data_IF_076848517694
#
_entry.id   IF_076848517694
#
_cell.length_a   1.000
_cell.length_b   1.000
_cell.length_c   1.000
_cell.angle_alpha   90.00
_cell.angle_beta   90.00
_cell.angle_gamma   90.00
#
_symmetry.space_group_name_H-M   'P 1'
#
loop_
_entity.id
_entity.type
_entity.pdbx_description
1 polymer ?
#
# COMPACT_ATOMS: atom_id res chain seq x y z
N UNK A 1 -30.80 27.57 21.21
CA UNK A 1 -30.77 27.26 19.97
C UNK A 1 -29.23 27.38 19.39
N UNK A 2 -28.12 27.96 20.03
CA UNK A 2 -27.07 28.39 19.36
C UNK A 2 -25.89 27.17 19.17
N UNK A 3 -26.16 26.60 21.03
CA UNK A 3 -24.51 25.66 20.51
C UNK A 3 -25.14 24.38 19.51
N UNK A 4 -26.00 23.85 19.15
CA UNK A 4 -26.25 23.17 18.06
C UNK A 4 -25.67 23.51 16.79
N UNK A 5 -25.97 24.78 16.16
CA UNK A 5 -25.16 25.14 15.11
C UNK A 5 -23.65 25.75 15.26
N UNK A 6 -23.33 25.83 16.62
CA UNK A 6 -21.52 25.87 16.71
C UNK A 6 -21.24 24.21 16.50
N UNK A 7 -22.05 23.58 16.82
CA UNK A 7 -21.46 22.18 17.16
C UNK A 7 -22.15 21.02 15.47
N UNK A 8 -22.67 21.59 14.97
CA UNK A 8 -22.76 21.47 13.09
C UNK A 8 -21.62 22.46 11.75
N UNK A 9 -21.09 23.25 12.74
CA UNK A 9 -20.01 24.18 11.70
C UNK A 9 -18.34 23.47 12.36
N UNK A 10 -18.77 23.56 13.46
CA UNK A 10 -17.31 22.44 13.97
C UNK A 10 -17.32 21.17 13.05
N UNK A 11 -18.38 20.71 13.19
CA UNK A 11 -18.42 18.79 12.74
C UNK A 11 -17.88 18.91 10.98
N UNK A 12 -18.99 20.24 10.61
CA UNK A 12 -18.78 20.02 9.10
C UNK A 12 -17.26 20.72 8.55
N UNK A 13 -16.46 21.72 9.20
CA UNK A 13 -15.27 21.76 9.18
C UNK A 13 -14.35 20.77 9.41
N UNK A 14 -14.42 20.57 10.40
CA UNK A 14 -13.63 19.30 11.28
C UNK A 14 -13.29 17.83 10.58
N UNK A 15 -14.67 17.36 10.16
CA UNK A 15 -14.86 16.21 9.38
C UNK A 15 -14.72 16.09 7.72
N UNK A 16 -15.73 16.87 7.32
CA UNK A 16 -14.80 16.86 6.22
C UNK A 16 -13.54 17.41 5.79
N UNK A 17 -12.85 18.23 6.17
CA UNK A 17 -11.49 18.33 5.39
C UNK A 17 -10.76 17.18 5.89
N UNK A 18 -10.74 16.90 7.43
CA UNK A 18 -10.12 15.35 7.28
C UNK A 18 -10.82 14.59 6.35
N UNK A 19 -11.91 14.33 5.98
CA UNK A 19 -12.08 12.98 4.95
C UNK A 19 -12.06 13.46 3.47
N UNK A 20 -11.94 14.55 2.82
CA UNK A 20 -11.18 15.60 1.66
C UNK A 20 -9.63 15.23 1.74
N UNK A 21 -8.97 15.20 2.50
CA UNK A 21 -7.34 14.78 3.09
C UNK A 21 -7.27 13.48 2.58
N UNK A 22 -7.70 12.89 3.64
CA UNK A 22 -7.62 11.37 3.45
C UNK A 22 -8.13 10.66 1.96
N UNK A 23 -8.95 11.51 1.16
CA UNK A 23 -9.26 10.46 -0.39
C UNK A 23 -8.21 11.05 -0.86
N UNK A 24 -8.21 12.84 -0.65
CA UNK A 24 -6.56 13.17 -1.95
C UNK A 24 -5.44 12.22 -1.58
N UNK A 25 -5.31 12.26 0.16
CA UNK A 25 -3.84 11.05 0.28
C UNK A 25 -3.92 9.75 -0.36
N UNK A 26 -5.09 8.84 0.14
CA UNK A 26 -5.66 7.92 -0.89
C UNK A 26 -5.09 7.86 -2.46
N UNK A 27 -5.86 8.21 -2.97
CA UNK A 27 -5.46 8.60 -4.71
C UNK A 27 -3.88 9.13 -4.70
N UNK A 28 -3.27 9.97 -4.26
CA UNK A 28 -2.52 9.85 -4.55
C UNK A 28 -1.05 8.83 -4.08
N UNK A 29 -1.51 7.78 -2.65
CA UNK A 29 -0.54 6.53 -2.61
C UNK A 29 -0.90 5.46 -3.80
N UNK A 30 -2.32 5.73 -4.62
CA UNK A 30 -2.61 4.62 -5.35
C UNK A 30 -2.27 5.13 -6.55
N UNK A 31 -1.78 6.20 -7.00
CA UNK A 31 -1.48 6.69 -8.19
C UNK A 31 -0.17 6.27 -8.20
N UNK A 32 0.66 6.65 -7.40
CA UNK A 32 2.15 6.06 -7.01
C UNK A 32 2.63 4.88 -7.21
N UNK A 33 1.66 3.73 -6.42
CA UNK A 33 1.77 2.46 -7.06
C UNK A 33 1.58 1.74 -8.48
N UNK A 34 0.21 2.46 -8.97
CA UNK A 34 -0.10 2.34 -10.27
C UNK A 34 1.47 2.76 -11.29
N UNK A 35 1.93 3.74 -11.19
CA UNK A 35 3.24 4.41 -11.85
C UNK A 35 4.23 3.34 -11.45
N UNK A 36 4.64 3.36 -10.49
CA UNK A 36 5.43 1.95 -9.92
C UNK A 36 5.68 0.80 -10.22
N UNK A 37 4.02 -0.02 -10.47
CA UNK A 37 4.01 -0.84 -11.24
C UNK A 37 3.63 -1.01 -12.53
N UNK A 38 3.50 -0.21 -13.11
CA UNK A 38 3.40 -0.10 -14.82
C UNK A 38 3.74 -1.31 -15.54
N UNK A 39 4.82 -0.91 -15.50
CA UNK A 39 5.72 -1.71 -16.09
C UNK A 39 5.83 -3.64 -15.80
N UNK A 40 5.31 -4.21 -15.13
CA UNK A 40 4.90 -4.91 -14.25
C UNK A 40 3.63 -6.12 -14.81
N UNK A 41 3.91 -7.06 -15.66
CA UNK A 41 2.77 -7.82 -16.66
C UNK A 41 2.16 -8.55 -15.18
N UNK A 42 0.79 -8.82 -15.55
CA UNK A 42 -0.16 -9.36 -14.36
C UNK A 42 -0.32 -8.02 -13.24
N UNK A 43 0.43 -7.31 -13.17
CA UNK A 43 -0.29 -6.09 -11.92
C UNK A 43 -1.08 -5.80 -12.39
N UNK A 44 -1.67 -5.05 -12.15
CA UNK A 44 -3.05 -3.45 -12.10
C UNK A 44 -3.60 -3.48 -10.41
N UNK A 45 -3.12 -2.53 -10.18
CA UNK A 45 -3.55 -2.01 -8.81
C UNK A 45 -4.68 -1.04 -8.74
N UNK A 46 -5.69 -1.20 -8.81
CA UNK A 46 -7.25 -0.69 -8.26
C UNK A 46 -8.06 0.12 -7.52
N UNK A 47 -7.36 -0.50 -6.28
CA UNK A 47 -7.93 -0.30 -5.27
C UNK A 47 -6.96 -0.99 -3.73
N UNK A 48 -6.92 -0.80 -2.64
CA UNK A 48 -6.24 -1.43 -1.49
C UNK A 48 -6.84 -2.37 -0.95
N UNK A 49 -7.65 -3.03 -1.99
CA UNK A 49 -8.39 -4.53 -1.01
C UNK A 49 -7.92 -5.41 -1.94
N UNK A 50 -8.54 -5.93 -2.78
CA UNK A 50 -7.90 -7.17 -3.69
C UNK A 50 -7.29 -7.24 -4.66
N UNK A 51 -6.19 -5.84 -5.40
CA UNK A 51 -5.77 -5.82 -5.77
C UNK A 51 -4.36 -6.26 -5.50
N UNK A 52 -4.18 -6.75 -3.54
CA UNK A 52 -2.96 -6.96 -3.49
C UNK A 52 -2.85 -8.71 -2.79
N UNK A 53 -4.17 -9.41 -3.29
CA UNK A 53 -4.43 -10.56 -2.67
C UNK A 53 -3.47 -11.32 -2.93
N UNK A 54 -3.08 -10.99 -4.49
CA UNK A 54 -1.80 -12.06 -5.32
C UNK A 54 -0.36 -11.89 -4.82
N UNK A 55 -0.16 -10.95 -3.94
CA UNK A 55 1.06 -10.66 -3.42
C UNK A 55 2.08 -9.81 -4.33
N UNK A 56 1.92 -10.10 -6.00
CA UNK A 56 2.52 -9.54 -7.00
C UNK A 56 2.68 -8.13 -6.70
N UNK A 57 1.45 -7.47 -6.30
CA UNK A 57 2.09 -5.89 -6.10
C UNK A 57 2.91 -5.55 -5.25
N UNK A 58 3.05 -6.20 -3.88
CA UNK A 58 3.58 -5.54 -3.29
C UNK A 58 5.48 -6.09 -3.63
N UNK A 59 5.43 -7.24 -3.94
CA UNK A 59 6.55 -7.71 -4.76
C UNK A 59 7.19 -6.63 -5.75
N UNK A 60 6.46 -6.41 -6.63
CA UNK A 60 6.82 -5.37 -7.79
C UNK A 60 6.97 -3.76 -7.13
N UNK A 61 6.36 -3.54 -6.01
CA UNK A 61 6.92 -2.10 -5.52
C UNK A 61 8.22 -2.49 -5.17
N UNK A 62 8.31 -3.58 -4.64
CA UNK A 62 10.15 -3.92 -3.97
C UNK A 62 11.42 -3.92 -5.06
N UNK A 63 10.80 -4.91 -5.99
CA UNK A 63 11.61 -5.01 -6.89
C UNK A 63 11.86 -3.59 -8.08
N UNK A 64 10.42 -2.78 -8.40
CA UNK A 64 10.62 -1.75 -8.76
C UNK A 64 12.15 -0.37 -8.27
N UNK A 65 12.11 -0.49 -6.72
CA UNK A 65 13.27 -0.13 -5.84
C UNK A 65 14.59 -0.77 -6.12
N UNK A 66 14.65 -2.19 -5.59
CA UNK A 66 15.48 -2.83 -5.44
C UNK A 66 15.06 -4.29 -6.03
N UNK A 67 16.09 -3.87 -6.99
CA UNK A 67 15.63 -5.52 -8.25
C UNK A 67 16.16 -6.64 -7.60
N UNK A 68 17.51 -6.52 -6.72
CA UNK A 68 18.51 -7.47 -6.31
C UNK A 68 17.90 -8.03 -5.02
N UNK A 69 16.77 -7.46 -4.59
CA UNK A 69 15.81 -8.65 -3.55
C UNK A 69 15.18 -9.60 -3.40
N UNK A 70 14.44 -9.39 -4.79
CA UNK A 70 13.35 -10.34 -5.26
C UNK A 70 13.81 -10.72 -6.53
N UNK A 71 13.03 -12.03 -7.01
CA UNK A 71 13.68 -11.97 -8.11
C UNK A 71 12.20 -12.52 -9.08
N UNK A 72 11.74 -10.82 -9.47
CA UNK A 72 10.09 -11.14 -10.09
C UNK A 72 9.74 -12.22 -11.09
N UNK A 73 10.81 -12.31 -11.99
CA UNK A 73 10.56 -13.54 -12.77
C UNK A 73 10.40 -14.96 -11.91
N UNK A 74 9.98 -15.33 -11.13
CA UNK A 74 10.32 -16.31 -10.34
C UNK A 74 8.87 -16.50 -9.77
N UNK A 75 7.79 -15.48 -9.68
CA UNK A 75 7.10 -15.33 -8.37
C UNK A 75 5.31 -15.69 -9.96
N UNK A 76 4.77 -16.20 -9.23
CA UNK A 76 3.44 -16.52 -9.63
C UNK A 76 2.14 -16.64 -9.20
N UNK A 77 1.58 -16.01 -10.33
CA UNK A 77 -0.25 -15.55 -9.54
C UNK A 77 -0.82 -16.42 -8.96
N UNK A 78 -1.07 -17.52 -9.18
CA UNK A 78 -0.87 -19.35 -8.25
C UNK A 78 -0.54 -19.16 -6.97
N UNK A 79 0.14 -18.68 -6.81
CA UNK A 79 0.97 -18.85 -5.32
C UNK A 79 0.91 -17.51 -4.57
N UNK A 80 -0.21 -17.00 -3.81
CA UNK A 80 -0.27 -15.96 -3.76
C UNK A 80 0.02 -15.40 -2.11
N UNK A 81 -0.28 -16.94 -1.33
CA UNK A 81 0.76 -16.72 -0.10
C UNK A 81 2.35 -16.92 0.23
N UNK A 82 2.79 -17.75 -0.87
CA UNK A 82 4.41 -17.40 -1.28
C UNK A 82 4.92 -16.07 -1.47
N UNK A 83 4.24 -15.38 -2.46
CA UNK A 83 4.33 -14.00 -2.61
C UNK A 83 4.40 -13.13 -1.86
N UNK A 84 3.11 -13.17 -0.99
CA UNK A 84 2.93 -12.50 0.09
C UNK A 84 4.09 -12.27 1.58
N UNK A 85 3.92 -13.29 1.93
CA UNK A 85 5.35 -14.10 2.81
C UNK A 85 6.84 -13.39 1.97
N UNK A 86 7.07 -13.48 0.59
CA UNK A 86 8.17 -13.06 0.10
C UNK A 86 8.50 -11.87 0.14
N UNK A 87 7.55 -11.09 0.11
CA UNK A 87 7.26 -9.62 0.24
C UNK A 87 7.65 -8.58 1.61
N UNK A 88 6.96 -9.25 2.38
CA UNK A 88 6.95 -9.76 3.59
C UNK A 88 8.24 -9.50 4.33
N UNK A 89 8.39 -10.99 4.00
CA UNK A 89 10.25 -11.21 4.49
C UNK A 89 11.16 -10.45 4.29
N UNK A 90 10.76 -9.81 3.27
CA UNK A 90 12.01 -8.83 2.10
C UNK A 90 11.52 -7.72 2.80
N UNK A 91 10.76 -6.82 3.22
CA UNK A 91 10.53 -5.74 3.47
C UNK A 91 11.19 -5.43 5.06
N UNK A 92 10.90 -6.69 6.30
CA UNK A 92 11.57 -6.81 7.47
C UNK A 92 12.69 -6.84 7.36
N UNK A 93 12.95 -7.84 6.71
CA UNK A 93 14.85 -8.03 6.71
C UNK A 93 15.59 -6.55 6.45
N UNK A 94 15.37 -6.70 5.16
CA UNK A 94 16.02 -5.14 4.72
C UNK A 94 15.66 -4.16 4.26
N UNK A 95 14.29 -3.45 4.45
CA UNK A 95 13.48 -2.36 4.25
C UNK A 95 12.83 -1.59 5.65
N UNK A 96 13.21 -2.14 6.90
CA UNK A 96 12.79 -2.07 8.04
C UNK A 96 11.62 -1.95 8.49
N UNK A 97 10.56 -2.63 7.13
CA UNK A 97 8.90 -2.57 7.67
C UNK A 97 8.49 -3.45 8.15
N UNK A 98 7.65 -3.36 9.10
CA UNK A 98 7.56 -4.75 10.57
C UNK A 98 6.25 -5.66 9.52
N UNK A 99 6.62 -6.76 9.81
CA UNK A 99 5.27 -7.70 9.52
C UNK A 99 4.05 -7.17 9.86
N UNK A 100 2.97 -6.12 9.63
CA UNK A 100 1.69 -6.08 10.14
C UNK A 100 0.47 -6.63 9.36
N UNK A 101 0.82 -7.71 8.69
CA UNK A 101 -0.62 -8.61 7.70
C UNK A 101 -0.18 -9.59 7.44
N UNK A 102 -1.12 -10.35 7.85
CA UNK A 102 -0.75 -11.65 7.83
C UNK A 102 -1.46 -12.30 6.39
N UNK A 103 -0.55 -13.12 5.58
CA UNK A 103 -0.74 -13.62 4.36
C UNK A 103 -2.34 -14.27 3.89
N UNK A 104 -2.30 -15.57 4.79
CA UNK A 104 -3.44 -16.21 5.40
C UNK A 104 -4.71 -15.10 5.09
N UNK A 105 -4.81 -14.75 6.39
CA UNK A 105 -5.65 -13.66 6.55
C UNK A 105 -6.47 -12.68 5.29
N UNK A 106 -5.26 -12.17 4.58
CA UNK A 106 -5.15 -11.80 2.76
C UNK A 106 -6.14 -12.57 2.17
N UNK A 107 -5.83 -13.80 1.64
CA UNK A 107 -6.01 -14.58 0.68
C UNK A 107 -7.07 -15.20 1.25
N UNK A 108 -7.56 -15.83 2.32
CA UNK A 108 -9.08 -15.92 2.97
C UNK A 108 -10.01 -15.38 2.85
N UNK A 109 -9.51 -14.03 2.94
CA UNK A 109 -10.86 -13.14 3.22
C UNK A 109 -11.24 -12.80 1.57
N UNK A 110 -12.07 -12.81 1.41
CA UNK A 110 -12.75 -12.25 0.22
C UNK A 110 -12.54 -11.09 -0.55
N UNK A 111 -12.71 -9.95 0.83
CA UNK A 111 -12.13 -8.01 0.36
C UNK A 111 -11.72 -8.09 2.05
N UNK A 112 -9.97 -7.97 1.64
CA UNK A 112 -9.23 -7.74 2.50
C UNK A 112 -9.66 -6.46 3.21
N UNK A 113 -9.68 -5.73 4.69
CA UNK A 113 -9.47 -4.53 5.27
C UNK A 113 -8.60 -3.79 4.54
N UNK A 114 -8.99 -2.67 4.23
CA UNK A 114 -9.04 -1.66 3.30
C UNK A 114 -7.73 -0.34 4.16
N UNK A 115 -8.13 -0.50 5.71
CA UNK A 115 -7.03 0.21 5.69
C UNK A 115 -5.97 -0.50 6.88
N UNK A 116 -6.04 -1.21 6.95
CA UNK A 116 -4.46 -2.06 7.04
C UNK A 116 -3.85 -2.06 5.59
N UNK A 117 -4.53 -3.11 4.35
CA UNK A 117 -3.47 -2.39 3.43
C UNK A 117 -2.74 -1.31 2.74
N UNK A 118 -3.74 -0.29 2.82
CA UNK A 118 -3.17 1.19 3.05
C UNK A 118 -2.33 1.34 3.93
N UNK A 119 -2.17 1.13 5.16
CA UNK A 119 -1.20 1.21 6.39
C UNK A 119 0.16 0.61 6.02
N UNK A 120 -0.36 -0.41 5.23
CA UNK A 120 1.02 -1.26 5.08
C UNK A 120 1.77 -0.57 3.73
N UNK A 121 1.20 -0.50 2.94
CA UNK A 121 1.34 0.29 1.37
C UNK A 121 2.10 1.62 1.76
N UNK A 122 1.63 2.27 2.76
CA UNK A 122 2.18 4.08 3.29
C UNK A 122 3.76 3.42 3.58
N UNK A 123 3.71 2.56 4.44
CA UNK A 123 5.15 2.06 4.74
C UNK A 123 6.08 1.97 3.14
N UNK A 124 5.89 1.12 2.62
CA UNK A 124 6.49 1.60 1.43
C UNK A 124 6.61 2.26 0.88
N UNK A 125 5.56 3.18 0.77
CA UNK A 125 6.01 4.23 0.20
C UNK A 125 6.78 5.40 0.85
N UNK A 126 7.05 5.16 1.87
CA UNK A 126 7.62 6.38 2.69
C UNK A 126 9.27 5.41 3.22
N UNK A 127 9.40 4.72 2.69
CA UNK A 127 10.55 3.72 2.89
C UNK A 127 11.29 4.22 1.34
N UNK A 128 10.69 4.31 0.28
CA UNK A 128 10.99 4.47 -0.75
C UNK A 128 10.92 5.81 -1.24
N UNK A 129 10.54 6.70 -0.72
CA UNK A 129 10.36 8.27 -1.52
C UNK A 129 11.31 8.96 -0.70
N UNK A 130 11.44 8.17 0.68
CA UNK A 130 12.77 9.23 1.33
C UNK A 130 14.15 8.40 0.86
N UNK A 131 14.48 7.47 0.48
CA UNK A 131 15.30 7.03 -0.93
C UNK A 131 15.58 7.66 -1.82
N UNK A 132 15.05 8.32 -2.69
CA UNK A 132 14.47 9.24 -4.16
C UNK A 132 14.95 10.47 -3.69
N UNK A 133 14.80 11.12 -2.17
CA UNK A 133 15.11 12.51 -2.42
C UNK A 133 16.57 12.63 -1.96
N UNK A 134 17.26 11.61 -1.56
CA UNK A 134 18.64 11.43 -0.59
C UNK A 134 19.35 10.80 -2.21
N UNK A 135 18.99 10.05 -2.92
CA UNK A 135 19.74 10.09 -4.62
C UNK A 135 19.93 11.65 -5.49
N UNK A 136 19.21 12.59 -5.15
CA UNK A 136 18.81 13.51 -5.81
C UNK A 136 20.02 14.49 -5.03
N UNK A 137 21.04 14.36 -4.56
CA UNK A 137 21.50 15.11 -3.74
C UNK A 137 23.43 14.89 -3.69
#
# INVERSE_FOLDING_TARGET
>A
MTLGMIWTIILRFAIQDISVEETSAKEGLLLWCQRKTAPYRNVNVQNFHTSWKDGLALCALIHRHRPDLIDYAKLRKDDPIGNLNTAFEVAEKYLDIPKMLDAEDIVNTPKPDEKAIMTYVSCFYHAFAGAELTSTR
#
